data_IF_444089542419
#
_entry.id   IF_444089542419
#
_cell.length_a   1.000
_cell.length_b   1.000
_cell.length_c   1.000
_cell.angle_alpha   90.00
_cell.angle_beta   90.00
_cell.angle_gamma   90.00
#
_symmetry.space_group_name_H-M   'P 1'
#
loop_
_entity.id
_entity.type
_entity.pdbx_description
1 polymer ?
#
# COMPACT_ATOMS: atom_id res chain seq x y z
N UNK A 1 -2.55 -19.30 -1.65
CA UNK A 1 -2.71 -18.47 -0.80
C UNK A 1 -1.53 -18.36 0.04
N UNK A 2 -0.37 -16.60 -0.14
CA UNK A 2 0.60 -16.93 0.42
C UNK A 2 0.50 -15.61 1.48
N UNK A 3 1.53 -16.27 2.91
CA UNK A 3 1.23 -15.21 3.49
C UNK A 3 2.48 -14.22 3.85
N UNK A 4 2.26 -12.89 3.44
CA UNK A 4 3.15 -11.77 3.39
C UNK A 4 3.80 -11.89 5.12
N UNK A 5 4.93 -11.47 5.01
CA UNK A 5 6.19 -11.19 6.13
C UNK A 5 5.61 -10.00 6.61
N UNK A 6 5.14 -10.23 8.01
CA UNK A 6 4.99 -9.02 8.75
C UNK A 6 6.07 -7.86 8.49
N UNK A 7 7.15 -7.89 8.42
CA UNK A 7 8.13 -7.67 7.91
C UNK A 7 7.67 -6.37 6.09
N UNK A 8 7.65 -7.36 5.49
CA UNK A 8 7.36 -6.49 4.42
C UNK A 8 6.19 -5.61 4.82
N UNK A 9 5.14 -6.04 5.24
CA UNK A 9 3.48 -5.52 5.60
C UNK A 9 4.26 -3.82 6.43
N UNK A 10 5.00 -4.50 7.34
CA UNK A 10 5.06 -2.86 8.07
C UNK A 10 6.22 -1.89 7.34
N UNK A 11 6.91 -2.74 6.51
CA UNK A 11 7.43 -1.59 5.98
C UNK A 11 6.72 -0.87 4.48
N UNK A 12 5.78 -1.75 4.13
CA UNK A 12 4.90 -0.80 3.06
C UNK A 12 4.11 0.68 4.20
N UNK A 13 3.09 -0.21 5.21
CA UNK A 13 2.51 0.66 5.94
C UNK A 13 3.67 1.94 6.20
N UNK A 14 4.87 1.80 6.74
CA UNK A 14 5.55 2.88 7.12
C UNK A 14 5.68 3.66 6.04
N UNK A 15 6.15 2.96 4.71
CA UNK A 15 6.09 3.89 3.64
C UNK A 15 4.68 4.69 3.14
N UNK A 16 3.55 4.19 3.41
CA UNK A 16 2.44 4.92 3.25
C UNK A 16 2.17 6.03 4.27
N UNK A 17 2.47 5.58 5.67
CA UNK A 17 2.51 7.11 6.38
C UNK A 17 3.43 7.95 6.58
N UNK A 18 4.67 8.09 5.63
CA UNK A 18 5.30 8.99 5.40
C UNK A 18 5.18 9.99 4.25
N UNK A 19 4.30 9.26 3.20
CA UNK A 19 3.51 9.94 2.20
C UNK A 19 3.24 11.14 2.63
N UNK A 20 2.83 12.54 1.80
CA UNK A 20 2.65 13.69 2.16
C UNK A 20 0.87 13.94 1.97
N UNK A 21 0.50 14.85 2.78
CA UNK A 21 -0.79 15.00 3.00
C UNK A 21 -1.71 13.90 2.64
N UNK A 22 -1.25 12.92 3.58
CA UNK A 22 -2.25 11.60 3.98
C UNK A 22 -3.45 12.26 5.07
N UNK A 23 -4.25 11.78 4.29
CA UNK A 23 -5.94 11.48 4.84
C UNK A 23 -6.41 10.31 4.44
N UNK A 24 -7.27 10.29 5.72
CA UNK A 24 -8.32 8.84 5.48
C UNK A 24 -8.70 8.64 4.41
N UNK A 25 -9.25 9.95 3.68
CA UNK A 25 -10.16 9.43 2.60
C UNK A 25 -9.11 9.03 1.22
N UNK A 26 -8.09 9.18 1.96
CA UNK A 26 -7.09 8.36 0.54
C UNK A 26 -5.93 7.30 0.83
N UNK A 27 -6.03 6.85 2.06
CA UNK A 27 -5.66 5.83 2.75
C UNK A 27 -5.61 4.92 1.42
N UNK A 28 -6.51 4.45 0.62
CA UNK A 28 -6.85 3.04 -0.67
C UNK A 28 -5.44 3.65 -1.08
N UNK A 29 -5.48 4.83 -1.98
CA UNK A 29 -4.95 5.39 -3.09
C UNK A 29 -3.56 5.39 -2.49
N UNK A 30 -3.18 5.47 -1.29
CA UNK A 30 -1.39 5.28 -0.63
C UNK A 30 -0.93 3.89 -0.83
N UNK A 31 -2.22 3.11 -0.16
CA UNK A 31 -2.06 1.82 -0.28
C UNK A 31 -1.47 0.96 -1.74
N UNK A 32 -2.72 1.07 -2.42
CA UNK A 32 -2.68 1.20 -3.97
C UNK A 32 -0.67 1.27 -4.40
N UNK A 33 -0.82 2.69 -3.92
CA UNK A 33 1.05 3.06 -4.59
C UNK A 33 1.62 2.44 -4.19
N UNK A 34 1.93 2.17 -2.98
CA UNK A 34 2.71 1.28 -2.40
C UNK A 34 3.30 -0.33 -2.92
N UNK A 35 1.99 -0.62 -2.69
CA UNK A 35 1.93 -2.24 -3.37
C UNK A 35 2.36 -2.12 -5.09
N UNK A 36 1.83 -1.15 -5.58
CA UNK A 36 2.51 -0.92 -7.33
C UNK A 36 3.38 -0.73 -7.08
N UNK A 37 4.49 -0.13 -5.89
CA UNK A 37 5.66 0.43 -5.99
C UNK A 37 6.52 -0.97 -6.20
N UNK A 38 5.69 -1.37 -5.25
CA UNK A 38 6.40 -2.65 -4.51
C UNK A 38 6.68 -3.64 -5.78
N UNK A 39 5.61 -3.88 -6.47
CA UNK A 39 5.69 -5.39 -7.32
C UNK A 39 6.15 -4.53 -8.89
N UNK A 40 6.36 -3.31 -8.86
CA UNK A 40 6.97 -2.83 -10.38
C UNK A 40 7.68 -2.06 -10.60
N UNK A 41 8.78 -1.70 -8.86
CA UNK A 41 9.49 -0.88 -9.05
C UNK A 41 9.14 0.68 -9.02
N UNK A 42 7.91 1.50 -9.34
CA UNK A 42 8.12 2.34 -9.61
C UNK A 42 6.62 2.85 -9.28
N UNK A 43 6.66 4.09 -8.94
CA UNK A 43 5.39 4.67 -8.26
C UNK A 43 4.37 4.72 -9.64
N UNK A 44 3.43 4.45 -9.39
CA UNK A 44 1.97 4.68 -10.30
C UNK A 44 2.42 5.95 -11.11
N UNK A 45 1.93 6.27 -12.69
CA UNK A 45 1.24 7.53 -12.60
C UNK A 45 -0.12 7.77 -12.81
N UNK A 46 -0.49 8.56 -13.07
CA UNK A 46 -1.94 9.10 -12.72
C UNK A 46 -3.04 8.08 -13.95
N UNK A 47 -1.40 8.00 -15.39
CA UNK A 47 -2.34 6.79 -16.23
C UNK A 47 -2.62 5.50 -16.15
N UNK A 48 -1.16 4.98 -15.09
CA UNK A 48 -0.98 3.58 -15.04
C UNK A 48 -1.60 2.80 -14.51
N UNK A 49 -2.18 1.84 -15.55
CA UNK A 49 -3.13 1.11 -14.86
C UNK A 49 -2.71 -0.82 -14.61
N UNK A 50 -1.53 -1.08 -14.50
CA UNK A 50 -0.82 -2.19 -14.46
C UNK A 50 -1.19 -2.36 -13.24
N UNK A 51 -1.52 -4.31 -13.21
CA UNK A 51 -1.76 -4.77 -12.01
C UNK A 51 -1.15 -4.62 -10.73
N UNK A 52 -1.60 -4.76 -9.68
CA UNK A 52 -1.06 -4.95 -8.26
C UNK A 52 -1.33 -5.88 -7.75
N UNK A 53 -0.24 -6.37 -6.36
CA UNK A 53 -0.99 -7.25 -5.76
C UNK A 53 -2.17 -7.47 -5.16
N UNK A 54 -3.16 -7.73 -5.13
CA UNK A 54 -4.49 -7.17 -4.83
C UNK A 54 -4.17 -7.59 -3.52
N UNK A 55 -3.77 -8.89 -3.07
CA UNK A 55 -3.60 -9.47 -1.64
C UNK A 55 -2.94 -8.41 -0.88
N UNK A 56 -1.47 -8.58 -1.46
CA UNK A 56 -1.06 -7.43 -0.63
C UNK A 56 -1.40 -6.14 -0.23
N UNK A 57 -2.14 -6.18 -1.42
CA UNK A 57 -2.84 -4.49 -0.67
C UNK A 57 -3.93 -4.51 0.01
N UNK A 58 -4.84 -5.74 0.24
CA UNK A 58 -5.80 -5.89 1.10
C UNK A 58 -4.78 -5.86 2.52
N UNK A 59 -4.54 -6.83 2.42
CA UNK A 59 -3.59 -7.01 3.56
C UNK A 59 -2.57 -5.72 4.20
N UNK A 60 -2.48 -4.99 3.67
CA UNK A 60 -1.73 -3.32 4.18
C UNK A 60 -2.74 -2.57 4.22
N UNK A 61 -3.75 -2.25 3.60
CA UNK A 61 -4.71 -1.47 3.88
C UNK A 61 -5.58 -2.17 5.27
N UNK A 62 -5.86 -3.04 5.71
CA UNK A 62 -6.41 -3.91 7.10
C UNK A 62 -5.69 -3.56 8.02
N UNK A 63 -4.17 -3.60 7.72
CA UNK A 63 -3.25 -3.12 8.77
C UNK A 63 -2.94 -2.06 9.20
N UNK A 64 -3.42 -1.24 8.11
CA UNK A 64 -3.28 0.41 8.35
C UNK A 64 -4.51 0.95 8.88
N UNK A 65 -5.57 0.48 8.87
CA UNK A 65 -7.23 0.61 9.19
C UNK A 65 -7.14 0.06 10.93
N UNK A 66 -6.42 -1.36 10.96
CA UNK A 66 -6.89 -1.42 12.34
C UNK A 66 -5.71 -0.67 13.41
N UNK A 67 -4.73 0.20 12.80
CA UNK A 67 -3.79 1.26 13.72
C UNK A 67 -4.20 2.68 13.47
N UNK A 68 -6.25 2.75 13.25
CA UNK A 68 -6.84 3.89 13.33
C UNK A 68 -5.99 4.78 12.43
N UNK A 69 -5.85 4.93 11.70
CA UNK A 69 -5.10 6.19 10.35
C UNK A 69 -6.53 6.33 9.53
#
# INVERSE_FOLDING_TARGET
MEDYSESLIQSLSKKVIEYPRFSIGEIEKFCWMAVHEHKHGVLPSEYDIREIDEELYLQLLQELKSKNL
#
